data_IF_120142888936
#
_entry.id   IF_120142888936
#
_cell.length_a   1.000
_cell.length_b   1.000
_cell.length_c   1.000
_cell.angle_alpha   90.00
_cell.angle_beta   90.00
_cell.angle_gamma   90.00
#
_symmetry.space_group_name_H-M   'P 1'
#
loop_
_entity.id
_entity.type
_entity.pdbx_description
1 polymer ?
#
# COMPACT_ATOMS: atom_id res chain seq x y z
N UNK A 1 -3.40 -19.61 -20.15
CA UNK A 1 -2.81 -18.45 -19.02
C UNK A 1 -1.80 -19.03 -18.22
N UNK A 2 -0.86 -18.03 -18.38
CA UNK A 2 0.53 -18.26 -17.64
C UNK A 2 0.12 -18.39 -15.94
N UNK A 3 1.03 -19.32 -14.84
CA UNK A 3 0.33 -19.68 -13.50
C UNK A 3 0.83 -17.93 -13.00
N UNK A 4 1.40 -17.25 -13.28
CA UNK A 4 1.82 -15.93 -12.98
C UNK A 4 0.40 -14.94 -13.03
N UNK A 5 -0.58 -15.21 -14.50
CA UNK A 5 -1.42 -14.15 -14.60
C UNK A 5 -2.53 -14.64 -13.81
N UNK A 6 -2.53 -15.93 -13.55
CA UNK A 6 -3.79 -16.55 -12.68
C UNK A 6 -3.43 -16.08 -11.28
N UNK A 7 -2.38 -16.12 -10.32
CA UNK A 7 -2.13 -15.77 -9.69
C UNK A 7 -2.63 -14.47 -9.16
N UNK A 8 -2.32 -13.08 -9.99
CA UNK A 8 -2.55 -11.99 -10.25
C UNK A 8 -3.99 -12.02 -9.84
N UNK A 9 -4.67 -12.56 -11.15
CA UNK A 9 -6.30 -12.50 -10.94
C UNK A 9 -7.09 -13.15 -9.82
N UNK A 10 -6.57 -13.96 -8.99
CA UNK A 10 -7.14 -14.18 -7.91
C UNK A 10 -6.91 -13.39 -6.80
N UNK A 11 -5.56 -12.57 -6.39
CA UNK A 11 -5.44 -11.57 -5.79
C UNK A 11 -6.06 -10.34 -6.38
N UNK A 12 -6.39 -10.06 -7.43
CA UNK A 12 -7.11 -8.96 -7.86
C UNK A 12 -8.90 -9.01 -7.17
N UNK A 13 -9.84 -10.38 -7.74
CA UNK A 13 -10.75 -11.26 -6.76
C UNK A 13 -11.04 -10.93 -5.46
N UNK A 14 -9.63 -11.24 -4.77
CA UNK A 14 -9.52 -11.49 -3.24
C UNK A 14 -10.07 -9.78 -2.88
N UNK A 15 -9.13 -8.66 -3.48
CA UNK A 15 -9.49 -7.43 -3.24
C UNK A 15 -11.03 -6.76 -3.18
N UNK A 16 -11.42 -7.40 -4.48
CA UNK A 16 -12.45 -6.67 -4.86
C UNK A 16 -13.85 -7.51 -3.77
N UNK A 17 -13.91 -8.54 -3.65
CA UNK A 17 -14.77 -9.10 -2.45
C UNK A 17 -14.39 -8.32 -1.37
N UNK A 18 -12.85 -8.19 -0.61
CA UNK A 18 -12.99 -7.67 0.44
C UNK A 18 -13.76 -6.34 0.21
N UNK A 19 -12.98 -5.28 -0.80
CA UNK A 19 -14.13 -4.10 -1.24
C UNK A 19 -15.47 -4.17 -1.24
N UNK A 20 -16.08 -5.17 -1.28
CA UNK A 20 -17.38 -4.94 -2.17
C UNK A 20 -18.32 -5.90 -0.80
N UNK A 21 -17.27 -6.65 0.22
CA UNK A 21 -18.54 -7.35 1.13
C UNK A 21 -17.97 -7.18 2.50
N UNK A 22 -16.77 -6.53 2.50
CA UNK A 22 -15.60 -6.70 3.99
C UNK A 22 -14.91 -7.53 4.17
N UNK A 23 -13.69 -7.51 5.02
CA UNK A 23 -13.03 -8.71 5.27
C UNK A 23 -13.17 -10.32 6.08
N UNK A 24 -14.22 -9.99 6.78
CA UNK A 24 -14.82 -11.36 7.44
C UNK A 24 -15.71 -12.35 6.25
N UNK A 25 -16.18 -11.41 5.30
CA UNK A 25 -16.53 -12.09 4.11
C UNK A 25 -15.27 -12.85 2.95
N UNK A 26 -14.01 -12.50 3.26
CA UNK A 26 -12.76 -13.12 2.48
C UNK A 26 -13.33 -14.58 2.67
N UNK A 27 -13.47 -15.12 2.15
CA UNK A 27 -13.04 -17.12 1.75
C UNK A 27 -12.99 -17.58 0.39
N UNK A 28 -11.90 -18.72 0.52
CA UNK A 28 -11.48 -19.07 -0.68
C UNK A 28 -11.96 -19.43 -1.85
N UNK A 29 -13.89 -20.23 -1.13
CA UNK A 29 -14.91 -19.88 -1.96
C UNK A 29 -15.46 -18.88 -3.09
N UNK A 30 -15.31 -17.73 -1.69
CA UNK A 30 -16.12 -16.24 -2.39
C UNK A 30 -14.41 -16.41 -3.56
N UNK A 31 -14.01 -16.11 -3.70
CA UNK A 31 -12.51 -15.65 -4.21
C UNK A 31 -12.59 -16.52 -5.41
N UNK A 32 -12.46 -17.67 -5.40
CA UNK A 32 -12.60 -18.52 -6.29
C UNK A 32 -13.48 -18.30 -7.55
N UNK A 33 -15.06 -18.02 -6.93
CA UNK A 33 -16.13 -18.00 -7.73
C UNK A 33 -15.67 -16.22 -8.51
N UNK A 34 -15.32 -15.55 -7.57
CA UNK A 34 -15.47 -13.68 -8.19
C UNK A 34 -13.70 -14.08 -9.18
N UNK A 35 -13.16 -14.75 -9.25
CA UNK A 35 -11.94 -15.04 -9.89
C UNK A 35 -12.43 -15.50 -11.70
N UNK A 36 -13.28 -16.73 -11.57
CA UNK A 36 -13.62 -17.50 -12.85
C UNK A 36 -12.60 -18.95 -12.84
N UNK A 37 -12.23 -19.09 -10.93
CA UNK A 37 -11.56 -20.90 -11.23
C UNK A 37 -11.88 -21.60 -10.45
N UNK A 38 -11.66 -22.50 -10.63
CA UNK A 38 -12.05 -24.17 -9.64
C UNK A 38 -11.23 -23.56 -7.76
N UNK A 39 -11.90 -24.44 -7.74
CA UNK A 39 -11.26 -24.42 -5.84
C UNK A 39 -10.35 -24.79 -5.93
N UNK A 40 -10.30 -25.86 -6.95
CA UNK A 40 -8.60 -26.50 -6.93
C UNK A 40 -7.50 -25.77 -7.58
N UNK A 41 -8.11 -25.16 -8.75
CA UNK A 41 -7.36 -23.78 -9.23
C UNK A 41 -6.78 -22.95 -8.40
N UNK A 42 -7.87 -22.77 -7.56
CA UNK A 42 -7.31 -21.58 -6.26
C UNK A 42 -5.77 -22.02 -5.49
N UNK A 43 -6.27 -23.28 -4.90
CA UNK A 43 -5.90 -24.03 -4.04
C UNK A 43 -3.77 -24.17 -4.28
N UNK A 44 -3.94 -24.47 -5.53
CA UNK A 44 -2.63 -24.44 -6.05
C UNK A 44 -1.85 -23.33 -6.52
N UNK A 45 -2.50 -22.34 -6.09
CA UNK A 45 -1.44 -20.77 -5.98
C UNK A 45 -1.64 -20.25 -4.06
N UNK A 46 -2.81 -20.67 -3.77
CA UNK A 46 -3.04 -20.28 -2.19
C UNK A 46 -3.60 -21.34 -1.45
N UNK A 47 -2.55 -22.11 -0.85
CA UNK A 47 -3.32 -23.47 -0.16
C UNK A 47 -4.34 -23.54 1.26
N UNK A 48 -4.57 -22.27 1.62
CA UNK A 48 -5.36 -21.67 2.48
C UNK A 48 -5.59 -20.16 2.34
N UNK A 49 -6.02 -19.59 3.16
CA UNK A 49 -6.81 -18.28 3.73
C UNK A 49 -5.84 -17.22 4.14
N UNK A 50 -5.16 -17.97 5.53
CA UNK A 50 -3.70 -17.24 5.26
C UNK A 50 -2.84 -16.81 4.68
N UNK A 51 -2.54 -17.82 3.38
CA UNK A 51 -1.82 -18.14 2.27
C UNK A 51 -1.67 -16.91 1.57
N UNK A 52 -3.40 -16.59 0.94
CA UNK A 52 -4.47 -15.58 0.41
C UNK A 52 -3.88 -14.58 0.70
N UNK A 53 -4.15 -14.00 2.53
CA UNK A 53 -4.41 -12.54 3.07
C UNK A 53 -2.39 -12.67 2.60
N UNK A 54 -1.99 -13.31 3.05
CA UNK A 54 -0.48 -13.17 3.00
C UNK A 54 0.08 -12.18 1.56
N UNK A 55 -0.62 -13.18 0.58
CA UNK A 55 -0.34 -12.97 -1.39
C UNK A 55 -0.47 -11.42 -1.31
N UNK A 56 -1.88 -11.02 -0.74
CA UNK A 56 -2.52 -9.82 -1.06
C UNK A 56 -1.89 -8.94 -0.20
N UNK A 57 -1.04 -9.23 1.13
CA UNK A 57 -0.30 -7.89 1.71
C UNK A 57 1.09 -7.44 0.81
N UNK A 58 1.11 -8.94 -0.17
CA UNK A 58 2.59 -8.86 -0.71
C UNK A 58 2.38 -7.95 -1.91
N UNK A 59 1.21 -8.45 -2.30
CA UNK A 59 0.51 -7.75 -4.15
C UNK A 59 0.85 -6.29 -3.45
N UNK A 60 -0.03 -5.59 -2.62
CA UNK A 60 -0.39 -4.26 -2.09
C UNK A 60 0.96 -3.72 -1.83
N UNK A 61 1.83 -4.05 -0.86
CA UNK A 61 3.24 -3.47 -0.50
C UNK A 61 3.89 -3.47 -1.85
N UNK A 62 3.88 -4.40 -2.62
CA UNK A 62 4.77 -4.70 -3.83
C UNK A 62 4.64 -3.24 -5.15
N UNK A 63 2.98 -3.41 -5.09
CA UNK A 63 2.04 -2.03 -5.42
C UNK A 63 2.94 -0.94 -5.18
N UNK A 64 2.53 -0.29 -4.18
CA UNK A 64 2.68 0.75 -3.44
C UNK A 64 4.48 1.57 -3.85
N UNK A 65 4.89 0.54 -3.25
CA UNK A 65 6.62 0.49 -3.33
C UNK A 65 7.00 0.85 -5.12
N UNK A 66 6.11 0.21 -5.44
CA UNK A 66 6.68 0.61 -7.36
C UNK A 66 6.08 2.01 -7.49
N UNK A 67 4.90 2.07 -7.37
CA UNK A 67 4.10 3.29 -7.47
C UNK A 67 5.40 4.43 -6.79
N UNK A 68 5.57 4.24 -5.61
CA UNK A 68 6.32 5.88 -5.24
C UNK A 68 7.67 5.40 -6.36
N UNK A 69 8.19 4.51 -6.53
CA UNK A 69 9.83 4.65 -7.51
C UNK A 69 9.29 5.12 -8.83
N UNK A 70 8.13 4.61 -9.56
CA UNK A 70 8.42 5.15 -10.60
C UNK A 70 7.48 6.36 -10.79
N UNK A 71 7.15 7.34 -10.00
CA UNK A 71 6.65 8.70 -9.64
C UNK A 71 8.03 9.24 -9.67
N UNK A 72 8.94 8.86 -8.54
CA UNK A 72 10.28 9.57 -8.02
C UNK A 72 11.33 9.68 -9.48
N UNK A 73 10.92 8.08 -10.40
CA UNK A 73 11.71 8.53 -11.70
C UNK A 73 11.11 9.62 -12.12
N UNK A 74 9.90 9.23 -12.40
CA UNK A 74 9.43 10.38 -13.17
C UNK A 74 9.06 11.91 -13.43
N UNK A 75 9.64 12.13 -11.77
CA UNK A 75 9.42 13.56 -11.39
C UNK A 75 11.17 14.67 -12.69
N UNK A 76 10.74 15.72 -12.72
CA UNK A 76 11.28 17.02 -13.65
C UNK A 76 12.61 17.36 -12.75
N UNK A 77 11.90 17.42 -11.41
CA UNK A 77 12.89 18.74 -10.47
C UNK A 77 13.34 17.57 -9.47
N UNK A 78 14.58 17.13 -9.18
CA UNK A 78 15.31 16.24 -8.74
C UNK A 78 15.21 16.80 -7.14
N UNK A 79 15.37 18.15 -6.63
CA UNK A 79 15.04 17.95 -5.23
C UNK A 79 14.19 17.81 -4.87
N UNK A 80 13.88 17.08 -3.09
CA UNK A 80 12.97 16.66 -3.34
C UNK A 80 11.88 15.75 -3.90
N UNK A 81 12.07 14.97 -5.10
CA UNK A 81 11.29 14.20 -5.89
C UNK A 81 10.79 12.67 -5.11
N UNK A 82 11.54 12.66 -3.93
CA UNK A 82 11.29 11.33 -3.13
C UNK A 82 10.25 11.54 -1.95
N UNK A 83 10.59 12.26 -1.57
CA UNK A 83 9.46 12.68 -0.51
C UNK A 83 8.07 13.10 -1.16
N UNK A 84 8.19 14.36 -2.79
CA UNK A 84 6.81 14.64 -2.99
C UNK A 84 6.32 13.29 -4.06
N UNK A 85 7.41 12.46 -4.44
CA UNK A 85 5.92 11.11 -4.81
C UNK A 85 5.47 9.91 -3.47
N UNK A 86 6.34 10.08 -2.14
CA UNK A 86 5.76 9.03 -1.13
C UNK A 86 4.19 10.38 -0.86
N UNK A 87 4.14 11.16 -0.95
CA UNK A 87 3.31 12.02 -0.01
C UNK A 87 2.05 12.29 -1.31
N UNK A 88 2.04 11.97 -2.37
CA UNK A 88 1.75 11.76 -3.47
C UNK A 88 1.05 10.37 -3.61
N UNK A 89 1.89 9.74 -3.52
CA UNK A 89 1.43 7.77 -3.55
C UNK A 89 0.49 7.41 -2.27
N UNK A 90 0.40 7.95 -0.89
CA UNK A 90 -0.33 8.10 0.49
C UNK A 90 -1.58 8.75 0.08
N UNK A 91 -1.54 10.02 -0.49
CA UNK A 91 -2.94 10.90 -1.00
C UNK A 91 -3.56 9.84 -1.85
N UNK A 92 -3.26 9.48 -3.04
CA UNK A 92 -4.25 8.65 -3.99
C UNK A 92 -4.45 7.28 -3.27
N UNK A 93 -3.67 6.57 -2.33
CA UNK A 93 -3.50 5.32 -1.25
C UNK A 93 -5.18 5.61 -1.00
N UNK A 94 -5.29 6.99 -0.06
CA UNK A 94 -6.09 7.05 0.95
C UNK A 94 -7.79 7.69 0.05
N UNK A 95 -7.55 8.60 -1.17
CA UNK A 95 -8.74 8.28 -2.05
C UNK A 95 -9.07 7.57 -2.69
N UNK A 96 -8.60 6.26 -2.82
CA UNK A 96 -9.13 4.98 -3.27
C UNK A 96 -9.41 4.56 -2.84
N UNK A 97 -10.08 4.98 -1.02
CA UNK A 97 -10.39 3.96 -0.05
C UNK A 97 -10.14 2.28 -0.05
N UNK A 98 -8.70 2.00 -0.33
CA UNK A 98 -8.14 0.65 0.06
C UNK A 98 -8.59 0.58 1.73
N UNK A 99 -9.96 -0.09 1.97
CA UNK A 99 -10.28 -0.92 2.99
C UNK A 99 -9.66 -1.92 3.83
N UNK A 100 -8.50 -2.13 2.90
CA UNK A 100 -7.81 -3.93 2.98
C UNK A 100 -7.14 -3.44 4.09
N UNK A 101 -6.90 -2.37 5.08
CA UNK A 101 -5.16 -2.00 5.81
C UNK A 101 -5.92 -2.43 6.81
N UNK A 102 -6.68 -2.48 7.59
CA UNK A 102 -6.09 -3.37 9.13
C UNK A 102 -6.15 -4.79 8.99
N UNK A 103 -6.90 -5.88 8.51
CA UNK A 103 -6.75 -6.85 8.40
C UNK A 103 -5.13 -7.72 8.02
N UNK A 104 -4.87 -6.53 7.10
CA UNK A 104 -3.83 -6.80 6.17
C UNK A 104 -2.56 -6.53 6.99
N UNK A 105 -2.27 -5.25 7.91
CA UNK A 105 -1.32 -5.01 8.85
C UNK A 105 -1.42 -6.06 9.85
N UNK A 106 -2.69 -6.06 10.38
CA UNK A 106 -2.44 -7.60 11.56
C UNK A 106 -1.98 -8.67 11.08
N UNK A 107 -1.79 -8.82 9.52
CA UNK A 107 -1.13 -10.24 8.56
C UNK A 107 0.05 -9.54 8.84
N UNK A 108 0.73 -8.63 8.39
CA UNK A 108 2.37 -7.75 8.29
C UNK A 108 2.69 -8.42 9.81
N UNK A 109 2.34 -7.94 10.70
CA UNK A 109 2.75 -7.97 12.05
C UNK A 109 2.92 -9.24 12.97
N UNK A 110 1.85 -10.64 12.49
CA UNK A 110 1.93 -11.51 13.04
C UNK A 110 2.93 -12.74 11.90
N UNK A 111 3.41 -11.91 10.80
CA UNK A 111 4.13 -12.86 9.74
C UNK A 111 5.75 -12.11 9.47
N UNK A 112 6.58 -12.39 10.36
CA UNK A 112 8.16 -12.01 10.23
C UNK A 112 8.60 -11.76 9.08
N UNK A 113 8.39 -12.81 7.66
CA UNK A 113 9.07 -12.42 6.82
C UNK A 113 8.56 -11.64 5.94
N UNK A 114 7.27 -11.24 6.02
CA UNK A 114 6.84 -9.94 5.47
C UNK A 114 6.83 -8.76 5.97
N UNK A 115 7.12 -8.55 7.41
CA UNK A 115 7.25 -7.71 8.29
C UNK A 115 8.82 -7.06 7.72
N UNK A 116 9.92 -8.06 7.54
CA UNK A 116 11.46 -8.23 7.38
C UNK A 116 11.47 -7.51 6.32
N UNK A 117 10.54 -7.96 4.98
CA UNK A 117 10.60 -7.53 3.24
C UNK A 117 10.16 -5.89 3.53
N UNK A 118 9.45 -5.83 4.23
CA UNK A 118 8.27 -4.50 4.97
C UNK A 118 9.55 -3.28 5.31
N UNK A 119 10.45 -3.96 6.30
CA UNK A 119 11.10 -3.05 7.00
C UNK A 119 12.36 -2.88 5.91
N UNK A 120 12.97 -3.32 5.51
CA UNK A 120 14.04 -3.37 4.05
C UNK A 120 13.51 -2.30 3.03
N UNK A 121 12.33 -2.19 2.96
CA UNK A 121 12.08 -1.49 1.68
C UNK A 121 11.43 0.09 2.34
N UNK A 122 10.93 0.27 3.58
CA UNK A 122 11.00 1.02 4.46
C UNK A 122 12.73 1.93 4.35
N UNK A 123 13.54 1.21 4.90
CA UNK A 123 14.73 1.95 4.74
C UNK A 123 15.35 2.29 3.80
N UNK A 124 15.12 1.68 2.57
CA UNK A 124 15.50 1.89 1.43
C UNK A 124 14.93 3.26 1.22
N UNK A 125 13.76 3.60 1.30
CA UNK A 125 12.99 4.58 1.17
C UNK A 125 13.70 5.82 2.06
N UNK A 126 13.64 5.58 3.18
CA UNK A 126 14.30 6.56 4.25
C UNK A 126 15.95 6.70 3.56
N UNK A 127 16.74 5.84 3.24
CA UNK A 127 18.04 6.76 2.79
C UNK A 127 17.50 7.44 1.20
N UNK A 128 16.92 7.32 0.76
CA UNK A 128 16.43 8.07 -0.74
C UNK A 128 15.45 9.44 -0.04
N UNK A 129 14.85 9.34 0.80
CA UNK A 129 14.61 10.63 1.26
C UNK A 129 15.63 11.55 1.75
N UNK A 130 16.65 10.60 2.75
CA UNK A 130 17.27 11.15 3.11
C UNK A 130 18.76 12.06 2.61
N UNK A 131 19.03 11.65 0.89
CA UNK A 131 19.74 11.68 -0.05
C UNK A 131 18.97 12.62 -1.24
N UNK A 132 17.30 13.48 -0.70
CA UNK A 132 16.64 13.95 -1.65
C UNK A 132 17.15 15.07 -1.93
N UNK A 133 17.83 15.59 -1.31
CA UNK A 133 18.53 17.38 -1.61
C UNK A 133 18.08 18.50 -1.52
N UNK A 134 16.85 18.09 -0.10
CA UNK A 134 16.45 18.66 1.06
C UNK A 134 16.78 18.47 2.20
N UNK A 135 17.05 19.43 3.49
CA UNK A 135 17.21 19.05 4.70
C UNK A 135 16.55 17.64 5.21
N UNK A 136 17.26 16.74 5.67
CA UNK A 136 16.80 15.09 5.94
C UNK A 136 15.98 15.37 6.94
N UNK A 137 16.07 16.58 7.67
CA UNK A 137 14.85 16.61 9.00
C UNK A 137 13.63 16.84 8.48
N UNK A 138 13.74 17.93 7.23
CA UNK A 138 12.35 18.47 7.10
C UNK A 138 11.62 16.79 6.15
N UNK A 139 12.40 16.45 5.11
CA UNK A 139 12.49 15.11 4.55
C UNK A 139 11.60 14.14 5.29
N UNK A 140 12.14 13.93 6.46
CA UNK A 140 11.87 12.75 7.76
C UNK A 140 10.46 13.25 8.19
N UNK A 141 10.12 14.67 8.35
CA UNK A 141 9.02 15.10 8.82
C UNK A 141 7.83 14.83 7.79
N UNK A 142 8.08 14.80 6.69
CA UNK A 142 7.50 15.17 5.63
C UNK A 142 6.78 13.42 5.65
N UNK A 143 7.77 12.51 5.28
CA UNK A 143 7.44 11.09 5.28
C UNK A 143 6.66 10.63 6.53
N UNK A 144 7.06 10.97 7.61
CA UNK A 144 6.19 10.82 8.97
C UNK A 144 4.52 11.47 8.89
N UNK A 145 4.55 12.65 8.36
CA UNK A 145 3.33 13.00 8.18
C UNK A 145 2.49 12.52 7.48
N UNK A 146 3.30 11.94 5.85
CA UNK A 146 2.32 11.39 5.06
C UNK A 146 2.02 9.67 5.46
N UNK A 147 2.54 9.32 6.26
CA UNK A 147 2.59 8.24 7.18
C UNK A 147 1.28 8.54 7.63
N UNK A 148 1.36 9.42 8.75
CA UNK A 148 0.45 9.19 10.15
C UNK A 148 -0.81 9.88 9.55
N UNK A 149 -0.84 10.80 8.25
CA UNK A 149 -2.19 10.69 7.66
C UNK A 149 -2.83 9.49 7.00
N UNK A 150 -2.60 8.50 6.51
CA UNK A 150 -2.54 7.24 6.03
C UNK A 150 -3.51 6.12 7.72
N UNK A 151 -2.35 6.13 8.24
CA UNK A 151 -2.78 5.69 9.26
C UNK A 151 -3.93 6.25 10.04
N UNK A 152 -4.43 7.59 10.33
CA UNK A 152 -5.41 7.84 10.41
C UNK A 152 -6.69 7.87 9.58
N UNK A 153 -6.23 7.58 8.41
CA UNK A 153 -7.49 7.45 7.56
C UNK A 153 -7.83 5.93 7.63
N UNK A 154 -6.80 5.06 8.01
CA UNK A 154 -6.66 3.29 7.54
C UNK A 154 -7.33 3.07 8.95
N UNK A 155 -7.64 3.97 10.23
CA UNK A 155 -7.98 2.85 11.40
C UNK A 155 -8.76 3.91 11.76
N UNK A 156 -9.45 4.90 11.31
CA UNK A 156 -10.58 5.83 11.25
C UNK A 156 -9.89 6.85 12.85
N UNK A 157 -8.65 7.03 12.46
CA UNK A 157 -7.80 7.88 14.25
C UNK A 157 -7.90 9.53 14.03
N UNK A 158 -9.11 10.15 14.07
CA UNK A 158 -8.84 11.58 13.98
C UNK A 158 -8.90 11.91 12.73
N UNK A 159 -9.49 11.61 11.44
CA UNK A 159 -10.08 11.22 10.14
C UNK A 159 -9.84 13.12 9.96
N UNK A 160 -9.36 13.19 8.78
CA UNK A 160 -9.63 14.89 8.27
C UNK A 160 -10.38 15.21 7.00
N UNK A 161 -11.01 16.03 6.99
CA UNK A 161 -11.89 16.32 6.12
C UNK A 161 -11.04 16.57 4.88
N UNK A 162 -12.14 16.28 4.00
CA UNK A 162 -11.48 16.56 2.31
C UNK A 162 -10.72 17.82 2.22
N UNK A 163 -11.15 19.28 2.34
CA UNK A 163 -10.46 20.36 2.50
C UNK A 163 -9.26 20.29 3.16
N UNK A 164 -9.06 19.90 4.49
CA UNK A 164 -8.33 20.14 4.99
C UNK A 164 -7.01 19.25 5.17
N UNK A 165 -7.55 17.91 5.00
CA UNK A 165 -6.42 16.87 3.76
C UNK A 165 -5.92 17.22 2.72
N UNK A 166 -6.19 17.85 1.77
CA UNK A 166 -5.98 18.71 0.63
C UNK A 166 -4.87 19.55 1.04
N UNK A 167 -5.21 20.39 1.76
CA UNK A 167 -3.93 21.56 2.35
C UNK A 167 -3.23 21.09 3.25
N UNK A 168 -3.08 20.36 4.08
CA UNK A 168 -2.18 19.68 4.70
C UNK A 168 -0.96 19.06 3.41
N UNK A 169 -1.45 18.10 2.54
CA UNK A 169 -0.98 17.58 1.97
C UNK A 169 0.06 18.50 0.87
N UNK A 170 -1.23 19.72 0.36
CA UNK A 170 0.15 20.52 -0.56
C UNK A 170 0.81 21.16 0.14
N UNK A 171 0.84 21.52 1.62
CA UNK A 171 1.47 21.83 2.76
C UNK A 171 3.11 20.97 2.49
N UNK A 172 3.09 19.75 2.74
CA UNK A 172 4.09 18.72 2.88
C UNK A 172 4.82 18.48 1.53
N UNK A 173 3.55 18.93 0.04
CA UNK A 173 4.54 19.35 -0.70
C UNK A 173 5.38 20.40 -0.88
N UNK A 174 4.86 21.75 -0.51
CA UNK A 174 5.71 22.41 -0.39
C UNK A 174 6.61 23.08 0.26
N UNK A 175 6.91 22.18 1.26
CA UNK A 175 7.84 21.71 2.18
C UNK A 175 9.05 20.93 1.40
N UNK A 176 8.73 20.73 0.42
CA UNK A 176 10.00 19.54 -0.93
C UNK A 176 10.89 20.91 -1.60
N UNK A 177 10.38 22.19 -1.52
CA UNK A 177 10.76 23.59 -2.41
C UNK A 177 12.32 23.54 -1.29
#
# INVERSE_FOLDING_TARGET
MNSNSKRKTILLAASTVVKNNGVEKLTLEAVAKEAGVSKGGLLHHFPNKEALIIGMVEDLTNHFFTNVQDRAMSETVEKGKWSRAITKAMDDDIKEGKEIGTALLAALFTNPDILNKFQSQYATWQQNIENDGIDPVRSTIIRLAADGLWYSEMFGLGVLDDELRTKVIQELINMTK
#
